data_IF_204734954301
#
_entry.id   IF_204734954301
#
_cell.length_a   1.000
_cell.length_b   1.000
_cell.length_c   1.000
_cell.angle_alpha   90.00
_cell.angle_beta   90.00
_cell.angle_gamma   90.00
#
_symmetry.space_group_name_H-M   'P 1'
#
loop_
_entity.id
_entity.type
_entity.pdbx_description
1 polymer ?
#
# COMPACT_ATOMS: atom_id res chain seq x y z
N UNK A 1 29.58 4.81 14.80
CA UNK A 1 28.70 3.98 14.54
C UNK A 1 26.92 3.18 15.36
N UNK A 2 26.08 3.01 14.73
CA UNK A 2 24.66 3.16 15.27
C UNK A 2 24.87 1.66 15.45
N UNK A 3 24.11 1.52 16.48
CA UNK A 3 23.86 0.32 16.84
C UNK A 3 22.83 0.16 17.88
N UNK A 4 22.06 -0.85 17.50
CA UNK A 4 20.39 -1.32 18.71
C UNK A 4 19.35 -0.41 18.86
N UNK A 5 19.22 0.52 17.35
CA UNK A 5 18.68 1.05 16.99
C UNK A 5 17.40 0.70 16.44
N UNK A 6 15.76 1.08 16.50
CA UNK A 6 15.10 0.80 15.87
C UNK A 6 14.49 2.05 14.96
N UNK A 7 14.76 1.79 13.30
CA UNK A 7 14.20 2.63 12.65
C UNK A 7 12.96 2.83 12.17
N UNK A 8 11.69 3.35 11.30
CA UNK A 8 10.49 3.72 10.98
C UNK A 8 11.65 3.83 9.41
N UNK A 9 11.37 3.09 8.59
CA UNK A 9 11.49 3.07 6.94
C UNK A 9 10.25 3.21 6.08
N UNK A 10 9.88 4.66 5.74
CA UNK A 10 8.93 4.87 4.48
C UNK A 10 8.96 6.25 4.04
N UNK A 11 7.98 6.38 3.49
CA UNK A 11 8.07 7.38 2.39
C UNK A 11 7.69 8.63 2.99
N UNK A 12 7.20 8.92 4.71
CA UNK A 12 6.97 9.99 4.94
C UNK A 12 5.70 10.63 4.79
N UNK A 13 5.16 9.84 4.15
CA UNK A 13 4.00 10.54 3.88
C UNK A 13 2.58 9.76 3.47
N UNK A 14 1.41 9.79 3.42
CA UNK A 14 0.12 8.66 3.66
C UNK A 14 -0.77 9.17 2.27
N UNK A 15 -1.15 8.61 1.47
CA UNK A 15 -2.40 8.84 0.32
C UNK A 15 -3.36 7.57 0.11
N UNK A 16 -4.41 7.73 0.14
CA UNK A 16 -5.71 7.11 -0.18
C UNK A 16 -5.68 6.34 -1.39
N UNK A 17 -6.22 5.51 -1.34
CA UNK A 17 -6.27 3.99 -2.20
C UNK A 17 -6.77 4.61 -3.60
N UNK A 18 -8.28 5.58 -2.77
CA UNK A 18 -8.64 6.54 -4.39
C UNK A 18 -7.32 7.07 -5.38
N UNK A 19 -6.54 7.99 -4.32
CA UNK A 19 -5.12 8.84 -5.60
C UNK A 19 -4.29 7.48 -5.59
N UNK A 20 -4.14 5.87 -5.80
CA UNK A 20 -3.57 5.44 -6.18
C UNK A 20 -4.61 5.04 -7.58
N UNK A 21 -5.45 4.82 -7.49
CA UNK A 21 -6.18 4.44 -8.41
C UNK A 21 -6.51 5.62 -9.60
N UNK A 22 -6.70 6.45 -8.99
CA UNK A 22 -6.07 7.63 -10.25
C UNK A 22 -5.06 7.69 -11.25
N UNK A 23 -3.97 7.52 -10.88
CA UNK A 23 -2.97 7.61 -11.80
C UNK A 23 -2.69 6.08 -11.96
N UNK A 24 -3.76 5.19 -11.56
CA UNK A 24 -3.23 3.79 -12.36
C UNK A 24 -4.42 4.28 -13.61
N UNK A 25 -5.20 4.92 -13.37
CA UNK A 25 -6.52 4.94 -14.73
C UNK A 25 -7.13 3.71 -14.94
N UNK A 26 -8.41 3.47 -15.80
CA UNK A 26 -8.91 2.67 -16.24
C UNK A 26 -10.64 2.07 -15.38
N UNK A 27 -10.91 1.69 -15.50
CA UNK A 27 -12.42 1.73 -15.00
C UNK A 27 -12.45 1.30 -13.69
N UNK A 28 -13.24 1.91 -12.79
CA UNK A 28 -12.76 1.67 -11.45
C UNK A 28 -14.29 1.03 -11.06
N UNK A 29 -14.37 -0.24 -10.00
CA UNK A 29 -15.60 -0.59 -9.44
C UNK A 29 -15.55 -0.73 -7.60
N UNK A 30 -15.92 -0.82 -7.04
CA UNK A 30 -16.02 -0.52 -5.63
C UNK A 30 -16.87 -1.53 -4.76
N UNK A 31 -15.49 -2.06 -3.72
CA UNK A 31 -16.39 -3.13 -3.38
C UNK A 31 -16.19 -3.49 -2.09
N UNK A 32 -16.73 -3.97 -1.66
CA UNK A 32 -17.17 -4.04 0.29
C UNK A 32 -15.84 -3.51 1.06
N UNK A 33 -15.94 -2.47 1.78
CA UNK A 33 -14.54 -2.52 2.57
C UNK A 33 -14.13 -3.88 3.67
N UNK A 34 -13.35 -3.93 3.55
CA UNK A 34 -12.82 -5.31 4.71
C UNK A 34 -12.50 -5.26 6.15
N UNK A 35 -13.45 -5.91 6.90
CA UNK A 35 -13.36 -5.78 8.34
C UNK A 35 -11.75 -5.78 9.00
N UNK A 36 -11.78 -4.79 9.94
CA UNK A 36 -10.54 -4.38 10.35
C UNK A 36 -9.22 -3.86 9.60
N UNK A 37 -9.50 -3.61 8.82
CA UNK A 37 -8.97 -2.77 7.71
C UNK A 37 -8.59 -1.05 8.16
N UNK A 38 -7.32 -1.08 7.97
CA UNK A 38 -7.44 0.66 9.05
C UNK A 38 -6.96 1.64 8.08
N UNK A 39 -7.62 2.57 8.20
CA UNK A 39 -8.07 3.80 7.50
C UNK A 39 -6.95 4.48 6.80
N UNK A 40 -5.46 4.38 7.54
CA UNK A 40 -4.33 4.81 7.41
C UNK A 40 -3.45 4.05 7.98
N UNK A 41 -1.95 4.24 7.64
CA UNK A 41 -0.80 3.74 7.61
C UNK A 41 0.51 4.64 7.81
N UNK A 42 0.98 5.03 8.74
CA UNK A 42 1.83 6.13 8.16
C UNK A 42 3.28 5.54 9.06
N UNK A 43 4.33 5.84 8.29
CA UNK A 43 6.07 5.52 9.25
C UNK A 43 6.30 7.08 8.96
N UNK A 44 6.35 7.19 10.35
CA UNK A 44 7.70 8.47 10.98
C UNK A 44 8.70 8.17 10.96
N UNK A 45 9.32 9.13 9.90
CA UNK A 45 11.19 8.50 9.35
C UNK A 45 11.30 9.51 10.02
N UNK A 46 11.31 10.13 11.15
CA UNK A 46 12.13 11.92 11.74
C UNK A 46 13.20 11.11 12.28
N UNK A 47 12.89 9.95 12.78
CA UNK A 47 14.58 9.53 13.64
C UNK A 47 15.63 9.01 12.71
N UNK A 48 15.10 8.17 11.27
CA UNK A 48 16.15 7.81 10.65
C UNK A 48 16.62 8.35 9.13
N UNK A 49 15.38 9.99 9.32
CA UNK A 49 16.28 11.27 8.33
C UNK A 49 17.44 12.07 9.52
N UNK A 50 17.03 12.10 10.43
CA UNK A 50 17.94 12.33 11.28
C UNK A 50 19.62 11.76 11.85
N UNK A 51 19.46 10.48 11.91
CA UNK A 51 20.25 9.85 12.35
C UNK A 51 21.01 9.32 11.03
N UNK A 52 20.92 8.93 10.17
CA UNK A 52 21.34 8.71 8.54
C UNK A 52 21.45 9.17 7.86
N UNK A 53 20.72 10.40 7.76
CA UNK A 53 20.36 11.21 6.53
C UNK A 53 19.54 10.34 5.13
N UNK A 54 18.45 9.75 5.83
CA UNK A 54 18.01 9.00 5.14
C UNK A 54 16.82 9.90 4.36
N UNK A 55 16.25 9.46 3.34
CA UNK A 55 14.58 9.99 3.34
C UNK A 55 14.76 9.26 1.50
N UNK A 56 13.21 9.15 1.54
CA UNK A 56 12.82 8.16 -0.12
C UNK A 56 13.26 9.15 -0.52
N UNK A 57 13.78 8.62 -2.42
CA UNK A 57 13.93 9.27 -3.58
C UNK A 57 13.03 9.93 -3.57
N UNK A 58 12.14 8.60 -4.48
CA UNK A 58 11.38 8.65 -5.59
C UNK A 58 9.58 9.16 -5.31
N UNK A 59 9.03 9.95 -5.53
CA UNK A 59 8.06 10.49 -5.47
C UNK A 59 7.08 9.48 -5.60
N UNK A 60 6.13 9.46 -4.87
CA UNK A 60 4.54 8.46 -5.27
C UNK A 60 4.23 8.19 -6.57
N UNK A 61 4.09 9.48 -7.21
CA UNK A 61 3.73 9.32 -8.60
C UNK A 61 4.50 8.65 -9.61
N UNK A 62 5.73 8.75 -9.69
CA UNK A 62 6.89 7.99 -10.21
C UNK A 62 7.19 6.95 -9.85
N UNK A 63 7.05 6.27 -8.44
CA UNK A 63 6.88 5.45 -8.32
C UNK A 63 5.53 4.40 -8.98
N UNK A 64 4.25 5.00 -8.81
CA UNK A 64 3.29 4.66 -9.52
C UNK A 64 3.58 4.32 -10.86
N UNK A 65 3.98 5.24 -11.47
CA UNK A 65 4.52 4.83 -13.06
C UNK A 65 5.32 4.06 -13.20
N UNK A 66 6.48 3.31 -12.48
CA UNK A 66 7.54 2.56 -13.03
C UNK A 66 7.21 1.54 -12.36
N UNK A 67 5.85 1.31 -11.52
CA UNK A 67 4.96 0.21 -11.22
C UNK A 67 4.14 -0.30 -12.28
N UNK A 68 3.21 0.64 -13.04
CA UNK A 68 2.98 0.01 -14.09
C UNK A 68 3.61 0.00 -15.25
N UNK A 69 4.46 0.31 -15.38
CA UNK A 69 5.58 -0.05 -16.72
C UNK A 69 6.31 -1.50 -16.28
N UNK A 70 5.55 -2.29 -15.26
CA UNK A 70 6.43 -3.70 -14.50
C UNK A 70 4.75 -4.30 -13.91
N UNK A 71 3.75 -4.00 -14.65
CA UNK A 71 2.64 -4.45 -14.04
C UNK A 71 2.08 -5.94 -14.49
N UNK A 72 2.94 -6.17 -15.20
CA UNK A 72 2.99 -8.01 -15.91
C UNK A 72 3.21 -8.89 -14.84
N UNK A 73 4.05 -8.04 -13.68
CA UNK A 73 4.82 -9.22 -12.30
C UNK A 73 3.20 -9.39 -11.68
N UNK A 74 2.49 -9.35 -11.81
CA UNK A 74 0.89 -9.62 -11.03
C UNK A 74 -0.37 -10.21 -11.67
N UNK A 75 0.59 -10.17 -12.96
CA UNK A 75 -0.66 -10.85 -14.19
C UNK A 75 -1.83 -12.25 -13.55
N UNK A 76 -0.33 -13.37 -12.59
CA UNK A 76 -1.36 -14.43 -12.08
C UNK A 76 -1.36 -14.13 -10.34
N UNK A 77 -1.70 -13.03 -9.98
CA UNK A 77 -2.04 -12.97 -8.85
C UNK A 77 -3.83 -12.78 -8.39
N UNK A 78 -4.24 -13.59 -7.14
CA UNK A 78 -5.36 -14.28 -7.18
C UNK A 78 -6.41 -12.56 -6.82
N UNK A 79 -6.26 -11.68 -7.17
CA UNK A 79 -6.83 -10.25 -6.82
C UNK A 79 -7.32 -9.27 -7.99
N UNK A 80 -7.91 -10.23 -8.88
CA UNK A 80 -8.11 -9.19 -10.02
C UNK A 80 -9.44 -9.16 -10.02
N UNK A 81 -10.51 -9.73 -9.90
CA UNK A 81 -12.09 -9.75 -10.16
C UNK A 81 -12.49 -9.59 -8.49
N UNK A 82 -14.06 -9.01 -8.67
CA UNK A 82 -14.44 -9.02 -7.74
C UNK A 82 -14.95 -10.52 -6.90
N UNK A 83 -15.05 -11.12 -7.45
CA UNK A 83 -15.13 -12.68 -6.85
C UNK A 83 -14.03 -13.07 -6.52
N UNK A 84 -12.84 -13.43 -6.77
CA UNK A 84 -11.68 -13.71 -6.48
C UNK A 84 -10.88 -13.07 -5.76
N UNK A 85 -11.27 -11.57 -5.39
CA UNK A 85 -11.21 -11.35 -4.27
C UNK A 85 -12.25 -11.37 -3.26
N UNK A 86 -13.35 -11.62 -3.34
CA UNK A 86 -14.37 -12.13 -2.12
C UNK A 86 -14.15 -13.25 -1.25
N UNK A 87 -13.44 -14.24 -2.47
CA UNK A 87 -13.27 -15.60 -1.96
C UNK A 87 -11.72 -15.17 -1.19
N UNK A 88 -10.61 -14.89 -1.59
CA UNK A 88 -9.87 -14.48 -1.20
C UNK A 88 -9.60 -13.82 0.30
N UNK A 89 -10.48 -13.21 0.22
CA UNK A 89 -10.96 -12.16 1.72
C UNK A 89 -12.05 -12.60 2.90
N UNK A 90 -12.33 -14.11 1.89
CA UNK A 90 -13.69 -14.84 3.10
C UNK A 90 -13.24 -14.63 4.38
N UNK A 91 -12.75 -15.13 4.58
CA UNK A 91 -12.33 -15.58 6.18
C UNK A 91 -12.12 -13.93 7.56
N UNK A 92 -11.53 -12.70 7.08
CA UNK A 92 -11.74 -11.93 7.56
C UNK A 92 -12.96 -11.26 7.77
N UNK A 93 -14.14 -11.48 6.66
CA UNK A 93 -15.53 -11.38 6.73
C UNK A 93 -16.29 -12.64 7.83
N UNK A 94 -15.85 -13.60 7.54
CA UNK A 94 -16.58 -14.91 8.69
C UNK A 94 -15.60 -14.33 9.87
N UNK A 95 -14.22 -13.72 10.36
CA UNK A 95 -14.00 -13.99 11.48
C UNK A 95 -13.50 -12.25 12.21
N UNK A 96 -13.49 -11.36 11.44
CA UNK A 96 -13.53 -9.74 11.77
C UNK A 96 -14.94 -9.14 11.42
N UNK A 97 -15.57 -9.80 11.26
CA UNK A 97 -16.92 -9.38 11.19
C UNK A 97 -18.11 -9.06 12.36
N UNK A 98 -18.20 -7.98 12.66
CA UNK A 98 -18.86 -7.77 14.49
C UNK A 98 -20.44 -8.45 13.74
#
# INVERSE_FOLDING_TARGET
DISGEIFNVGSGGTYSVNRLVELLGGPVEYIPKRPGEPDCTFADVSKIKKALNWSAEVPFEEGVKRMIENIDYWREAPLWTPESIKDATSDWFKYLSK
#
